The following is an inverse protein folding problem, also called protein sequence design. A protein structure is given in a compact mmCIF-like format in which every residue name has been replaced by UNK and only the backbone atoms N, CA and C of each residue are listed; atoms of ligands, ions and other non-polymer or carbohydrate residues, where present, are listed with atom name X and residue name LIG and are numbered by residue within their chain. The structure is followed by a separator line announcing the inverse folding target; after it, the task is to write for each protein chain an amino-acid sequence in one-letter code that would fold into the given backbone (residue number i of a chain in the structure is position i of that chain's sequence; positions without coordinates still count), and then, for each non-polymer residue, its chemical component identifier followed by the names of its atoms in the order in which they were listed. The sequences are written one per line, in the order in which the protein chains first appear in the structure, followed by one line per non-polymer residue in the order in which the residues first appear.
data_IF_930218460903
#
_entry.id   IF_930218460903
#
_cell.length_a   1.000
_cell.length_b   1.000
_cell.length_c   1.000
_cell.angle_alpha   90.00
_cell.angle_beta   90.00
_cell.angle_gamma   90.00
#
_symmetry.space_group_name_H-M   'P 1'
#
loop_
_entity.id
_entity.type
_entity.pdbx_description
1 polymer ?
#
# COMPACT_ATOMS: atom_id res chain seq x y z
N UNK A 1 -12.63 42.16 -3.88
CA UNK A 1 -11.47 41.90 -4.93
C UNK A 1 -10.49 40.56 -3.57
N UNK A 2 -10.82 39.76 -3.92
CA UNK A 2 -10.49 38.52 -3.14
C UNK A 2 -9.39 37.02 -4.28
N UNK A 3 -8.27 37.33 -4.16
CA UNK A 3 -7.29 36.61 -5.02
C UNK A 3 -7.33 35.11 -3.86
N UNK A 4 -8.20 34.28 -5.02
CA UNK A 4 -7.72 33.08 -4.87
C UNK A 4 -6.49 32.93 -4.96
N UNK A 5 -5.35 32.17 -3.85
CA UNK A 5 -4.50 31.92 -3.65
C UNK A 5 -4.50 30.08 -4.27
N UNK A 6 -3.89 30.13 -5.12
CA UNK A 6 -4.20 28.41 -5.69
C UNK A 6 -2.84 28.33 -5.54
N UNK A 7 -2.72 27.36 -4.89
CA UNK A 7 -1.46 26.66 -4.32
C UNK A 7 -1.21 25.25 -5.43
N UNK A 8 -0.90 25.94 -6.50
CA UNK A 8 -0.17 24.67 -7.33
C UNK A 8 0.48 23.70 -6.05
N UNK A 9 0.20 23.01 -6.03
CA UNK A 9 0.80 21.81 -5.14
C UNK A 9 1.52 21.79 -6.45
N UNK A 10 2.61 22.00 -7.13
CA UNK A 10 3.91 21.36 -7.99
C UNK A 10 3.43 19.67 -7.60
N UNK A 11 3.04 18.54 -7.96
CA UNK A 11 2.92 17.48 -7.49
C UNK A 11 3.83 16.93 -8.38
N UNK A 12 4.90 16.82 -7.49
CA UNK A 12 6.34 16.32 -7.96
C UNK A 12 5.85 15.27 -8.47
N UNK A 13 6.77 15.47 -9.99
CA UNK A 13 7.12 14.16 -10.85
C UNK A 13 7.44 12.89 -10.51
N UNK A 14 6.35 12.27 -10.25
CA UNK A 14 7.13 11.10 -9.77
C UNK A 14 7.61 10.42 -11.12
N UNK A 15 8.73 10.05 -11.06
CA UNK A 15 9.69 9.86 -12.32
C UNK A 15 9.46 8.62 -12.39
N UNK A 16 8.45 8.53 -14.33
CA UNK A 16 7.49 7.57 -15.10
C UNK A 16 8.39 6.00 -14.64
N UNK A 17 9.87 5.91 -14.70
CA UNK A 17 10.19 5.21 -14.40
C UNK A 17 10.13 4.11 -12.88
N UNK A 18 10.02 5.24 -11.62
CA UNK A 18 9.69 4.60 -10.71
C UNK A 18 8.25 3.75 -10.47
N UNK A 19 7.63 4.56 -11.15
CA UNK A 19 5.57 4.01 -11.58
C UNK A 19 5.79 2.83 -11.95
N UNK A 20 6.31 2.69 -13.32
CA UNK A 20 6.82 1.47 -14.03
C UNK A 20 7.29 0.04 -13.46
N UNK A 21 8.34 0.36 -12.81
CA UNK A 21 9.39 -0.03 -11.68
C UNK A 21 8.42 -0.72 -10.83
N UNK A 22 7.89 0.16 -9.94
CA UNK A 22 6.87 -0.38 -9.00
C UNK A 22 5.49 -1.47 -9.83
N UNK A 23 5.24 -0.97 -10.65
CA UNK A 23 4.41 -1.91 -11.25
C UNK A 23 4.53 -2.86 -11.35
N UNK A 24 5.72 -3.24 -11.99
CA UNK A 24 6.33 -4.29 -12.62
C UNK A 24 6.53 -5.10 -11.28
N UNK A 25 7.50 -4.61 -10.16
CA UNK A 25 7.55 -5.36 -8.90
C UNK A 25 6.27 -5.57 -8.15
N UNK A 26 5.16 -5.37 -7.97
CA UNK A 26 3.85 -5.45 -7.84
C UNK A 26 3.44 -6.69 -8.11
N UNK A 27 3.46 -6.56 -9.45
CA UNK A 27 3.03 -7.71 -10.38
C UNK A 27 3.66 -8.46 -10.39
N UNK A 28 4.41 -8.23 -10.24
CA UNK A 28 5.59 -9.64 -9.87
C UNK A 28 5.56 -10.23 -8.43
N UNK A 29 5.03 -9.72 -7.64
CA UNK A 29 4.94 -10.59 -5.97
C UNK A 29 3.55 -10.79 -5.85
N UNK A 30 2.72 -10.00 -6.62
CA UNK A 30 1.45 -10.70 -6.54
C UNK A 30 1.33 -12.03 -7.47
N UNK A 31 1.73 -12.44 -8.58
CA UNK A 31 2.13 -13.34 -9.24
C UNK A 31 2.75 -14.77 -8.13
N UNK A 32 3.98 -14.41 -7.78
CA UNK A 32 4.66 -14.81 -6.98
C UNK A 32 3.59 -15.50 -6.23
N UNK A 33 2.94 -14.72 -5.21
CA UNK A 33 1.97 -14.96 -4.38
C UNK A 33 1.09 -15.67 -4.45
N UNK A 34 0.77 -16.27 -5.96
CA UNK A 34 -0.05 -16.77 -6.09
C UNK A 34 0.28 -18.33 -6.43
N UNK A 35 1.30 -18.15 -6.98
CA UNK A 35 1.78 -19.62 -7.72
C UNK A 35 2.84 -20.38 -6.57
N UNK A 36 3.18 -19.31 -5.67
CA UNK A 36 4.21 -19.71 -4.14
C UNK A 36 3.81 -19.04 -3.10
N UNK A 37 2.30 -19.32 -2.16
CA UNK A 37 2.12 -19.02 -1.42
C UNK A 37 2.45 -19.20 -0.21
N UNK A 38 4.17 -19.86 -0.14
CA UNK A 38 5.15 -20.39 0.72
C UNK A 38 5.54 -18.92 1.04
N UNK A 39 5.83 -18.29 -0.36
CA UNK A 39 6.91 -16.94 0.23
C UNK A 39 5.93 -15.44 0.78
N UNK A 40 4.70 -15.78 1.01
CA UNK A 40 4.06 -14.84 1.78
C UNK A 40 4.74 -14.19 3.14
N UNK A 41 5.08 -14.76 3.59
CA UNK A 41 5.89 -14.35 4.82
C UNK A 41 6.76 -13.64 4.55
N UNK A 42 7.46 -13.98 3.68
CA UNK A 42 8.52 -12.39 3.45
C UNK A 42 7.93 -11.07 3.20
N UNK A 43 6.90 -11.06 2.24
CA UNK A 43 5.91 -9.70 1.98
C UNK A 43 5.32 -9.69 3.26
N UNK A 44 4.79 -10.47 3.92
CA UNK A 44 3.81 -9.60 5.08
C UNK A 44 4.89 -9.51 6.05
N UNK A 45 5.49 -10.52 6.40
CA UNK A 45 6.45 -9.69 7.64
C UNK A 45 7.21 -8.41 7.37
N UNK A 46 7.88 -8.64 6.21
CA UNK A 46 8.68 -7.74 5.94
C UNK A 46 7.95 -6.18 5.52
N UNK A 47 7.01 -5.99 4.59
CA UNK A 47 5.53 -4.86 4.74
C UNK A 47 5.57 -4.69 6.31
N UNK A 48 5.32 -5.48 7.26
CA UNK A 48 4.64 -5.24 8.60
C UNK A 48 6.36 -4.80 9.90
N UNK A 49 7.30 -5.28 9.25
CA UNK A 49 8.76 -4.85 9.73
C UNK A 49 8.89 -3.17 9.20
N UNK A 50 8.86 -2.99 8.19
CA UNK A 50 8.74 -1.97 7.13
C UNK A 50 7.89 -0.81 8.06
N UNK A 51 6.72 -1.06 7.91
CA UNK A 51 5.37 -0.33 9.15
C UNK A 51 5.74 0.09 10.34
N UNK A 52 6.17 -1.10 11.06
CA UNK A 52 6.98 -0.45 12.36
C UNK A 52 7.88 0.57 12.30
N UNK A 53 8.89 0.39 11.44
CA UNK A 53 10.08 1.59 10.95
C UNK A 53 9.89 1.92 11.04
N UNK A 54 8.46 2.46 9.79
CA UNK A 54 8.06 3.53 9.55
C UNK A 54 7.31 4.53 10.61
N UNK A 55 6.50 3.95 11.71
CA UNK A 55 6.04 3.90 12.94
C UNK A 55 7.21 4.85 13.78
N UNK A 56 8.20 4.04 13.76
CA UNK A 56 9.48 4.77 14.61
C UNK A 56 9.74 5.96 13.95
N UNK A 57 9.93 6.06 13.00
CA UNK A 57 10.67 7.49 11.67
C UNK A 57 9.16 8.57 11.98
N UNK A 58 8.33 8.25 12.43
CA UNK A 58 6.62 9.25 12.46
C UNK A 58 6.68 9.87 14.40
N UNK A 59 7.59 8.99 14.55
CA UNK A 59 7.89 9.46 16.35
C UNK A 59 6.50 8.73 17.33
N UNK A 60 5.71 7.98 16.08
CA UNK A 60 4.46 7.22 17.20
C UNK A 60 4.87 6.50 18.30
N UNK A 61 3.99 6.28 19.52
CA UNK A 61 4.05 5.69 20.85
C UNK A 61 4.89 4.19 20.45
N UNK A 62 5.90 4.15 21.36
CA UNK A 62 6.76 3.08 21.13
C UNK A 62 6.16 1.69 20.92
N UNK A 63 5.19 1.22 21.79
CA UNK A 63 4.22 0.28 21.90
C UNK A 63 3.07 0.31 20.64
N UNK A 64 3.13 1.33 19.99
CA UNK A 64 2.21 1.20 18.86
C UNK A 64 3.16 1.09 17.51
N UNK A 65 4.46 1.09 17.31
CA UNK A 65 5.54 1.12 16.66
C UNK A 65 6.35 -0.37 16.60
N UNK A 66 6.25 -1.31 18.06
CA UNK A 66 6.52 -2.31 18.28
C UNK A 66 5.77 -2.90 17.79
N UNK A 67 4.50 -3.24 17.87
CA UNK A 67 2.99 -4.00 17.52
C UNK A 67 3.46 -4.77 15.99
N UNK A 68 3.58 -4.22 14.89
CA UNK A 68 4.09 -4.39 13.88
C UNK A 68 5.45 -4.78 13.04
N UNK A 69 6.66 -4.42 14.29
CA UNK A 69 7.88 -4.97 14.30
C UNK A 69 7.36 -6.79 15.03
N UNK A 70 7.00 -6.63 15.82
CA UNK A 70 6.94 -8.13 16.40
C UNK A 70 6.36 -9.09 15.93
N UNK A 71 5.13 -8.79 15.00
CA UNK A 71 4.42 -9.48 13.94
C UNK A 71 5.39 -9.86 13.04
N UNK A 72 5.62 -8.84 12.54
CA UNK A 72 6.58 -9.46 11.43
C UNK A 72 7.46 -10.15 11.59
N UNK A 73 8.87 -9.97 12.78
CA UNK A 73 9.41 -11.41 13.42
C UNK A 73 8.80 -12.49 13.33
N UNK A 74 7.59 -12.59 13.75
CA UNK A 74 6.77 -13.46 14.22
C UNK A 74 6.46 -14.80 13.00
N UNK A 75 5.80 -13.96 11.65
CA UNK A 75 5.76 -14.50 10.69
C UNK A 75 7.20 -14.89 9.72
N UNK A 76 8.12 -13.83 10.15
CA UNK A 76 9.17 -14.66 9.64
C UNK A 76 9.39 -16.03 10.27
N UNK A 77 9.41 -16.20 11.84
CA UNK A 77 9.97 -17.35 12.11
C UNK A 77 8.73 -18.78 12.40
N UNK A 78 7.55 -18.11 12.20
CA UNK A 78 6.79 -18.98 11.86
C UNK A 78 5.75 -18.45 10.89
N UNK A 79 5.62 -19.06 9.62
CA UNK A 79 5.32 -18.30 8.60
C UNK A 79 3.85 -19.30 8.36
N UNK A 80 3.61 -20.48 8.82
CA UNK A 80 2.57 -21.23 8.97
C UNK A 80 1.07 -20.74 10.17
N UNK A 81 1.61 -19.54 11.09
CA UNK A 81 1.10 -18.86 11.80
C UNK A 81 0.63 -17.34 10.91
N UNK A 82 0.56 -17.33 9.77
CA UNK A 82 0.67 -15.50 9.13
C UNK A 82 -1.16 -15.17 9.32
N UNK A 83 -1.96 -15.79 8.87
CA UNK A 83 -3.39 -15.61 9.45
C UNK A 83 -3.80 -15.24 10.64
N UNK A 84 -3.34 -16.19 11.27
CA UNK A 84 -4.02 -15.63 13.02
C UNK A 84 -2.59 -14.63 13.53
N UNK A 85 -1.30 -14.62 13.36
CA UNK A 85 -1.04 -13.57 13.78
C UNK A 85 -1.08 -12.16 12.81
N UNK A 86 -1.57 -12.20 11.33
CA UNK A 86 -2.05 -11.47 10.39
C UNK A 86 -3.04 -10.64 11.22
N UNK A 87 -4.35 -11.43 10.88
CA UNK A 87 -5.14 -11.05 12.11
C UNK A 87 -5.66 -10.28 13.18
N UNK A 88 -4.59 -11.23 14.47
CA UNK A 88 -4.42 -10.84 15.55
C UNK A 88 -4.27 -9.03 15.33
N UNK A 89 -3.12 -9.00 14.90
CA UNK A 89 -2.16 -7.59 14.74
C UNK A 89 -3.41 -6.80 13.50
N UNK A 90 -4.23 -6.92 12.56
CA UNK A 90 -5.33 -5.95 12.13
C UNK A 90 -6.14 -6.07 12.97
N UNK A 91 -6.89 -6.95 14.26
CA UNK A 91 -7.74 -6.91 15.44
C UNK A 91 -7.28 -5.21 16.33
N UNK A 92 -5.87 -5.66 16.97
CA UNK A 92 -5.61 -4.74 17.66
C UNK A 92 -5.31 -3.21 17.08
N UNK A 93 -4.97 -3.35 15.88
CA UNK A 93 -4.51 -1.74 15.11
C UNK A 93 -6.13 -1.48 14.54
N UNK A 94 -6.87 -2.17 14.24
CA UNK A 94 -8.06 -1.84 14.32
C UNK A 94 -9.35 -1.36 15.57
N UNK A 95 -8.87 -1.78 16.61
CA UNK A 95 -9.39 -1.56 18.12
C UNK A 95 -8.48 -0.44 18.00
N UNK A 96 -7.74 -0.02 17.86
CA UNK A 96 -6.63 1.14 18.50
C UNK A 96 -6.93 2.40 17.64
N UNK A 97 -7.41 2.08 16.22
CA UNK A 97 -7.71 2.97 15.42
C UNK A 97 -9.38 3.45 15.35
N UNK A 98 -10.16 2.82 16.57
CA UNK A 98 -11.57 3.18 17.07
C UNK A 98 -11.42 3.62 17.89
N UNK A 99 -10.06 3.75 18.81
CA UNK A 99 -10.16 4.70 19.87
C UNK A 99 -9.80 6.01 19.47
N UNK A 100 -9.05 5.91 18.38
CA UNK A 100 -8.11 6.98 18.07
C UNK A 100 -9.20 8.15 17.63
N UNK A 101 -10.51 8.19 17.25
CA UNK A 101 -12.06 9.48 16.76
C UNK A 101 -11.65 9.11 15.22
N UNK A 102 -10.66 9.57 15.05
CA UNK A 102 -10.33 10.30 13.54
C UNK A 102 -10.32 9.22 12.27
N UNK A 103 -9.68 7.61 12.49
CA UNK A 103 -9.96 6.98 11.72
C UNK A 103 -11.45 5.92 11.62
N UNK A 104 -12.17 5.87 12.66
CA UNK A 104 -13.06 5.02 13.36
C UNK A 104 -13.55 4.01 11.76
N UNK A 105 -14.02 4.87 10.89
CA UNK A 105 -14.77 3.93 9.96
C UNK A 105 -13.70 2.93 9.09
N UNK A 106 -12.31 3.23 9.35
CA UNK A 106 -11.24 2.44 8.77
C UNK A 106 -11.07 1.49 10.41
N UNK A 107 -11.18 1.61 11.25
CA UNK A 107 -10.84 0.81 12.16
C UNK A 107 -11.99 -0.29 11.82
N UNK A 108 -13.21 0.26 11.71
CA UNK A 108 -14.19 -0.79 11.44
C UNK A 108 -14.18 -1.89 10.61
N UNK A 109 -13.77 -1.41 9.48
CA UNK A 109 -12.73 -2.17 8.31
C UNK A 109 -12.23 -2.73 8.64
N UNK A 110 -11.04 -2.55 9.17
CA UNK A 110 -9.78 -3.22 9.57
C UNK A 110 -10.59 -4.53 10.52
N UNK A 111 -11.18 -4.65 11.17
CA UNK A 111 -11.57 -5.40 12.30
C UNK A 111 -12.19 -6.14 11.39
N UNK A 112 -13.22 -5.95 10.60
CA UNK A 112 -14.19 -6.71 9.70
C UNK A 112 -13.08 -7.75 8.97
N UNK A 113 -11.85 -7.27 8.04
CA UNK A 113 -10.93 -8.06 7.72
C UNK A 113 -10.50 -8.92 8.43
N UNK A 114 -9.82 -8.36 9.92
CA UNK A 114 -9.31 -9.67 10.42
C UNK A 114 -10.24 -10.82 10.74
N UNK A 115 -11.68 -10.60 10.89
CA UNK A 115 -12.14 -11.02 11.49
C UNK A 115 -12.58 -12.73 10.07
N UNK A 116 -12.81 -12.04 8.88
CA UNK A 116 -12.60 -12.82 7.47
C UNK A 116 -11.36 -13.68 6.95
N UNK A 117 -10.56 -12.49 8.06
CA UNK A 117 -9.06 -14.01 7.68
C UNK A 117 -9.37 -14.72 8.78
N UNK A 118 -10.01 -14.79 10.29
CA UNK A 118 -10.13 -15.94 11.52
C UNK A 118 -10.68 -17.22 10.28
N UNK A 119 -12.14 -16.69 9.44
CA UNK A 119 -13.03 -17.75 9.38
C UNK A 119 -12.32 -18.01 8.11
N UNK A 120 -11.36 -17.80 7.19
CA UNK A 120 -10.72 -18.13 6.05
C UNK A 120 -9.53 -18.09 6.20
N UNK A 121 -8.42 -18.54 6.53
CA UNK A 121 -6.79 -19.14 7.09
C UNK A 121 -6.58 -19.28 5.61
N UNK A 122 -7.16 -19.99 4.69
CA UNK A 122 -6.39 -20.28 3.19
C UNK A 122 -6.56 -18.88 2.49
N UNK A 123 -7.56 -17.88 2.68
CA UNK A 123 -8.04 -16.76 1.61
C UNK A 123 -7.01 -15.82 1.55
N UNK A 124 -6.23 -15.55 2.47
CA UNK A 124 -5.30 -14.84 3.19
C UNK A 124 -4.11 -14.51 1.66
N UNK A 125 -3.56 -15.90 1.44
CA UNK A 125 -2.65 -15.39 0.13
C UNK A 125 -3.35 -14.57 -0.70
N UNK A 126 -4.16 -15.52 -1.48
CA UNK A 126 -5.45 -14.42 -2.18
C UNK A 126 -5.81 -13.27 -2.18
N UNK A 127 -6.54 -12.95 -0.96
CA UNK A 127 -6.59 -11.50 -1.06
C UNK A 127 -5.44 -10.68 -0.97
N UNK A 128 -4.60 -10.65 -0.57
CA UNK A 128 -3.24 -10.17 -0.10
C UNK A 128 -2.42 -10.14 -2.08
N UNK A 129 -2.80 -11.40 -3.00
CA UNK A 129 -2.29 -11.13 -4.19
C UNK A 129 -3.91 -10.59 -5.01
N UNK A 130 -4.54 -10.39 -4.48
CA UNK A 130 -5.67 -9.55 -5.21
C UNK A 130 -5.32 -7.99 -5.26
N UNK A 131 -5.33 -7.81 -3.92
CA UNK A 131 -5.13 -6.10 -3.79
C UNK A 131 -3.52 -5.77 -4.42
N UNK A 132 -2.63 -6.76 -4.62
CA UNK A 132 -1.36 -6.38 -5.38
C UNK A 132 -1.27 -6.02 -7.14
N UNK A 133 -2.23 -7.21 -7.49
CA UNK A 133 -2.83 -6.88 -9.01
C UNK A 133 -3.64 -6.09 -8.92
N UNK A 134 -4.56 -5.57 -8.38
CA UNK A 134 -5.37 -4.31 -8.43
C UNK A 134 -4.62 -2.94 -8.23
N UNK A 135 -3.91 -3.00 -7.75
CA UNK A 135 -2.80 -1.83 -7.13
C UNK A 135 -2.03 -1.71 -8.36
N UNK A 136 -1.12 -2.48 -9.43
CA UNK A 136 -0.16 -2.67 -10.03
C UNK A 136 -1.00 -2.03 -11.69
N UNK A 137 -1.97 -2.71 -11.70
CA UNK A 137 -2.98 -2.50 -13.27
C UNK A 137 -3.37 -0.90 -13.13
N UNK A 138 -3.94 -0.61 -11.62
CA UNK A 138 -4.29 0.80 -11.10
C UNK A 138 -3.17 1.56 -11.39
N UNK A 139 -1.30 1.33 -11.28
CA UNK A 139 -0.53 2.33 -11.69
C UNK A 139 -0.36 1.90 -13.04
N UNK A 140 -0.57 0.79 -14.09
CA UNK A 140 -0.38 0.85 -15.31
C UNK A 140 -1.38 1.89 -16.11
N UNK A 141 -2.70 1.75 -15.01
CA UNK A 141 -3.78 2.37 -16.49
C UNK A 141 -3.39 4.36 -15.36
N UNK A 142 -2.44 4.72 -14.83
CA UNK A 142 -2.11 5.72 -14.68
C UNK A 142 -0.93 6.02 -15.48
N UNK A 143 -0.26 5.35 -15.77
CA UNK A 143 1.07 5.13 -16.40
C UNK A 143 0.72 5.94 -18.05
N UNK A 144 -0.31 4.46 -18.29
CA UNK A 144 -0.52 4.75 -19.91
C UNK A 144 -1.91 6.45 -20.13
N UNK A 145 -2.55 6.59 -18.89
CA UNK A 145 -3.25 8.35 -19.08
C UNK A 145 -1.81 8.89 -19.11
N UNK A 146 -0.84 9.03 -18.30
CA UNK A 146 -0.05 9.94 -18.66
C UNK A 146 0.90 9.89 -19.56
N UNK A 147 1.21 8.84 -20.40
CA UNK A 147 1.42 8.87 -21.57
C UNK A 147 0.79 9.25 -22.83
N UNK A 148 -0.26 9.15 -22.56
CA UNK A 148 -1.08 9.57 -23.89
C UNK A 148 -1.24 10.90 -23.55
N UNK A 149 -1.39 11.54 -22.41
CA UNK A 149 -1.15 13.36 -22.62
C UNK A 149 -0.20 13.79 -23.13
N UNK A 150 0.83 13.34 -22.56
CA UNK A 150 2.40 14.22 -23.06
C UNK A 150 2.20 13.48 -24.82
N UNK A 151 1.05 12.88 -25.34
CA UNK A 151 1.39 12.62 -26.83
C UNK A 151 0.32 13.74 -27.75
N UNK A 152 -0.53 14.80 -27.26
CA UNK A 152 -1.55 15.47 -27.12
C UNK A 152 -1.00 16.80 -26.71
N UNK A 153 -0.28 16.70 -26.03
CA UNK A 153 0.61 18.02 -25.82
C UNK A 153 1.34 18.40 -26.69
N UNK A 154 1.97 17.36 -27.98
CA UNK A 154 3.54 17.53 -28.49
C UNK A 154 2.73 18.21 -30.21
N UNK A 155 1.63 18.64 -29.94
CA UNK A 155 1.00 19.52 -31.35
C UNK A 155 0.29 20.65 -31.50
N UNK A 156 0.92 21.56 -30.19
CA UNK A 156 0.25 22.96 -30.02
C UNK A 156 1.41 23.99 -29.59
N UNK A 157 2.73 23.68 -29.78
CA UNK A 157 3.41 24.99 -29.63
C UNK A 157 4.48 24.66 -30.68
N UNK A 158 3.86 25.07 -32.01
CA UNK A 158 5.07 25.99 -32.77
C UNK A 158 4.69 27.57 -33.37
N UNK A 159 4.15 28.04 -32.16
CA UNK A 159 3.88 29.50 -32.66
C UNK A 159 5.52 30.35 -32.40
N UNK A 160 6.35 30.24 -33.34
CA UNK A 160 7.03 31.19 -32.80
C UNK A 160 6.64 32.83 -32.70
N UNK A 161 6.94 33.34 -31.81
CA UNK A 161 6.85 35.01 -31.72
C UNK A 161 7.73 35.43 -31.72
N UNK A 162 8.10 35.91 -32.88
CA UNK A 162 8.68 36.73 -33.28
C UNK A 162 8.60 38.32 -32.78
N UNK A 163 9.41 38.88 -32.15
CA UNK A 163 9.09 40.09 -31.68
C UNK A 163 9.99 41.03 -32.37
#
# INVERSE_FOLDING_TARGET
MLNQFQIKIDANHKSRQRQVLNAVLTLATGVLTLVFPDFLYLIAGGYLISLGLMFMAFRLPSALSALPIVTGVLIFIFPDLIPITFASFLGLFGLAMLFGMQLAILGIITIIIAVLIIMNPDSVAYLIAFFMLTYSVSNLISFYKDWSKSKDDGFDDDSVTIE
#
